data_IF_138698589692
#
_entry.id   IF_138698589692
#
_cell.length_a   1.000
_cell.length_b   1.000
_cell.length_c   1.000
_cell.angle_alpha   90.00
_cell.angle_beta   90.00
_cell.angle_gamma   90.00
#
_symmetry.space_group_name_H-M   'P 1'
#
loop_
_entity.id
_entity.type
_entity.pdbx_description
1 polymer ?
#
# COMPACT_ATOMS: atom_id res chain seq x y z
N UNK A 1 -25.16 -10.68 -10.95
CA UNK A 1 -23.49 -10.77 -10.47
C UNK A 1 -23.25 -9.48 -11.20
N UNK A 2 -22.73 -8.40 -10.31
CA UNK A 2 -21.44 -7.78 -10.84
C UNK A 2 -20.28 -8.33 -10.99
N UNK A 3 -20.13 -8.30 -12.53
CA UNK A 3 -18.69 -8.78 -12.58
C UNK A 3 -17.90 -7.48 -13.29
N UNK A 4 -16.67 -7.33 -12.79
CA UNK A 4 -15.90 -6.19 -12.78
C UNK A 4 -14.81 -6.53 -13.82
N UNK A 5 -14.08 -5.81 -14.76
CA UNK A 5 -13.68 -6.10 -15.57
C UNK A 5 -12.43 -5.59 -15.69
N UNK A 6 -11.17 -6.01 -14.98
CA UNK A 6 -9.90 -5.33 -14.35
C UNK A 6 -8.96 -4.74 -16.14
N UNK A 7 -8.56 -3.49 -15.80
CA UNK A 7 -7.98 -2.55 -16.70
C UNK A 7 -6.86 -3.13 -17.26
N UNK A 8 -5.80 -3.21 -15.99
CA UNK A 8 -4.87 -3.21 -16.47
C UNK A 8 -3.73 -4.74 -14.97
N UNK A 9 -3.03 -5.16 -15.46
CA UNK A 9 -2.37 -5.67 -14.30
C UNK A 9 -1.15 -5.91 -14.40
N UNK A 10 -0.50 -5.69 -13.21
CA UNK A 10 1.32 -5.70 -12.78
C UNK A 10 1.11 -7.14 -13.10
N UNK A 11 2.28 -7.02 -14.29
CA UNK A 11 3.30 -8.14 -14.26
C UNK A 11 3.47 -9.06 -13.78
N UNK A 12 3.54 -9.10 -12.31
CA UNK A 12 3.78 -9.74 -11.00
C UNK A 12 2.49 -10.14 -10.32
N UNK A 13 1.93 -10.00 -10.45
CA UNK A 13 0.15 -10.25 -9.75
C UNK A 13 -0.27 -10.96 -10.06
N UNK A 14 0.04 -11.44 -11.24
CA UNK A 14 -0.86 -13.15 -11.56
C UNK A 14 0.28 -14.21 -10.82
N UNK A 15 1.35 -13.99 -11.32
CA UNK A 15 2.30 -15.13 -10.44
C UNK A 15 1.98 -14.84 -9.06
N UNK A 16 1.82 -14.10 -8.25
CA UNK A 16 1.54 -14.17 -6.69
C UNK A 16 0.26 -14.71 -6.43
N UNK A 17 -0.94 -14.24 -7.69
CA UNK A 17 -2.34 -14.92 -7.16
C UNK A 17 -2.51 -16.29 -7.33
N UNK A 18 -1.56 -16.87 -8.09
CA UNK A 18 -1.48 -18.46 -8.76
C UNK A 18 -0.62 -18.99 -7.68
N UNK A 19 -0.44 -18.26 -6.77
CA UNK A 19 1.14 -19.27 -5.84
C UNK A 19 0.02 -19.15 -4.60
N UNK A 20 -0.63 -17.65 -4.38
CA UNK A 20 -1.33 -17.91 -3.16
C UNK A 20 -3.02 -17.44 -3.53
N UNK A 21 -3.87 -18.45 -3.60
CA UNK A 21 -5.45 -18.26 -3.99
C UNK A 21 -6.31 -18.09 -3.28
N UNK A 22 -5.89 -17.78 -1.41
CA UNK A 22 -6.50 -16.73 -0.83
C UNK A 22 -6.27 -15.45 -0.18
N UNK A 23 -7.11 -13.96 -0.01
CA UNK A 23 -6.44 -13.10 -0.39
C UNK A 23 -7.65 -12.78 0.98
N UNK A 24 -7.53 -11.71 1.59
CA UNK A 24 -7.79 -10.70 3.20
C UNK A 24 -7.70 -9.45 2.38
N UNK A 25 -8.62 -8.78 2.55
CA UNK A 25 -8.61 -7.10 2.21
C UNK A 25 -8.04 -6.74 3.31
N UNK A 26 -7.03 -5.73 3.53
CA UNK A 26 -6.30 -5.18 4.89
C UNK A 26 -6.96 -4.09 5.18
N UNK A 27 -6.94 -3.32 3.95
CA UNK A 27 -7.50 -1.66 4.19
C UNK A 27 -8.11 -1.31 2.77
N UNK A 28 -9.20 -0.38 3.30
CA UNK A 28 -10.07 0.03 2.28
C UNK A 28 -9.56 1.71 1.83
N UNK A 29 -9.86 1.91 0.86
CA UNK A 29 -9.78 3.96 0.62
C UNK A 29 -10.66 3.73 -0.43
N UNK A 30 -10.44 5.16 -0.29
CA UNK A 30 -11.57 5.93 -1.68
C UNK A 30 -11.31 5.77 -2.99
N UNK A 31 -10.24 5.49 -3.09
CA UNK A 31 -9.55 4.89 -4.26
C UNK A 31 -9.37 3.57 -4.97
N UNK A 32 -9.61 2.51 -4.22
CA UNK A 32 -9.48 1.17 -3.83
C UNK A 32 -9.18 0.20 -2.59
N UNK A 33 -8.41 -0.58 -2.73
CA UNK A 33 -8.43 -1.66 -1.37
C UNK A 33 -7.49 -2.58 -0.88
N UNK A 34 -6.60 -2.71 -0.61
CA UNK A 34 -5.24 -3.61 -0.49
C UNK A 34 -5.82 -4.94 -0.31
N UNK A 35 -5.55 -6.10 -0.89
CA UNK A 35 -5.44 -7.50 -0.62
C UNK A 35 -3.84 -7.86 0.22
N UNK A 36 -4.10 -8.67 0.97
CA UNK A 36 -2.88 -8.95 1.66
C UNK A 36 -3.16 -10.64 2.15
N UNK A 37 -1.59 -11.19 1.89
CA UNK A 37 -1.87 -12.88 2.56
C UNK A 37 0.20 -12.70 2.78
N UNK A 38 0.11 -12.93 4.18
CA UNK A 38 1.09 -12.90 5.00
C UNK A 38 1.90 -11.69 4.41
N UNK A 39 3.11 -11.48 4.02
CA UNK A 39 3.56 -10.10 3.87
C UNK A 39 3.69 -9.73 2.70
N UNK A 40 2.50 -9.49 1.63
CA UNK A 40 2.49 -9.81 0.30
C UNK A 40 1.25 -8.91 0.36
N UNK A 41 1.03 -7.94 -0.61
CA UNK A 41 0.20 -6.83 -1.06
C UNK A 41 0.23 -6.70 -2.36
N UNK A 42 -1.63 -6.44 -2.41
CA UNK A 42 -1.99 -6.09 -3.73
C UNK A 42 -3.20 -5.22 -3.82
N UNK A 43 -2.56 -3.92 -4.85
CA UNK A 43 -3.27 -3.08 -4.66
C UNK A 43 -4.41 -3.00 -5.74
N UNK A 44 -6.10 -3.27 -5.30
CA UNK A 44 -7.16 -3.21 -6.49
C UNK A 44 -7.27 -1.74 -6.45
N UNK A 45 -7.67 -1.62 -7.40
CA UNK A 45 -8.07 0.05 -7.35
C UNK A 45 -8.25 0.87 -8.87
N UNK A 46 -8.07 1.92 -8.65
CA UNK A 46 -8.26 2.90 -9.61
C UNK A 46 -6.53 3.53 -10.16
N UNK A 47 -5.94 3.74 -11.11
CA UNK A 47 -4.92 4.32 -11.54
C UNK A 47 -4.78 5.76 -11.54
N UNK A 48 -5.71 5.59 -10.00
CA UNK A 48 -5.51 7.95 -9.37
C UNK A 48 -3.77 8.18 -9.38
N UNK A 49 -3.40 6.97 -8.55
CA UNK A 49 -1.94 7.04 -8.37
C UNK A 49 -0.78 6.62 -8.92
N UNK A 50 -1.25 6.15 -10.41
CA UNK A 50 -0.60 5.62 -11.60
C UNK A 50 -0.63 4.29 -11.51
N UNK A 51 0.17 3.90 -12.24
CA UNK A 51 0.21 2.24 -12.55
C UNK A 51 1.32 2.07 -11.36
N UNK A 52 0.79 0.95 -10.45
CA UNK A 52 1.56 0.64 -9.09
C UNK A 52 2.09 -1.13 -9.32
N UNK A 53 3.01 -1.22 -8.79
CA UNK A 53 3.95 -2.55 -8.91
C UNK A 53 3.50 -3.84 -8.58
N UNK A 54 2.48 -3.79 -7.61
CA UNK A 54 1.29 -4.31 -7.27
C UNK A 54 0.07 -4.27 -7.58
N UNK A 55 -0.65 -3.60 -8.65
CA UNK A 55 -1.95 -3.19 -8.92
C UNK A 55 -2.72 -4.12 -9.96
N UNK A 56 -3.53 -4.10 -9.84
CA UNK A 56 -4.49 -4.29 -10.51
C UNK A 56 -5.67 -3.39 -10.71
N UNK A 57 -5.78 -2.94 -11.73
CA UNK A 57 -6.38 -1.52 -12.46
C UNK A 57 -7.70 -2.06 -12.66
N UNK A 58 -8.90 -1.05 -12.25
CA UNK A 58 -10.24 -1.24 -12.62
C UNK A 58 -10.92 0.37 -12.39
N UNK A 59 -12.00 0.67 -13.23
CA UNK A 59 -12.83 1.37 -13.62
C UNK A 59 -12.94 2.35 -12.18
N UNK A 60 -13.06 3.43 -12.32
CA UNK A 60 -13.50 4.43 -11.88
C UNK A 60 -15.12 4.14 -10.75
N UNK A 61 -15.69 3.47 -11.82
CA UNK A 61 -16.95 3.22 -11.33
C UNK A 61 -17.29 2.24 -10.54
N UNK A 62 -16.31 1.33 -10.63
CA UNK A 62 -16.30 -0.09 -10.53
C UNK A 62 -15.46 -0.11 -9.27
N UNK A 63 -14.83 0.92 -8.99
CA UNK A 63 -14.06 0.85 -7.66
C UNK A 63 -15.13 1.53 -6.45
N UNK A 64 -15.84 2.08 -6.83
CA UNK A 64 -17.35 3.21 -5.76
C UNK A 64 -18.10 1.40 -5.83
N UNK A 65 -18.35 0.68 -6.28
CA UNK A 65 -19.07 -0.91 -6.53
C UNK A 65 -18.51 -1.50 -5.41
N UNK A 66 -17.44 -1.70 -5.60
CA UNK A 66 -16.13 -2.40 -4.99
C UNK A 66 -16.51 -1.93 -2.89
N UNK A 67 -15.41 -0.85 -3.20
CA UNK A 67 -15.47 -0.61 -2.04
C UNK A 67 -16.87 -0.15 -0.97
N UNK A 68 -18.29 0.28 -1.71
CA UNK A 68 -19.31 -0.12 -0.94
C UNK A 68 -19.51 -1.36 -0.22
N UNK A 69 -18.86 -2.37 -0.72
CA UNK A 69 -19.49 -3.88 -0.55
C UNK A 69 -18.81 -4.69 0.02
N UNK A 70 -16.77 -4.31 -0.16
CA UNK A 70 -16.12 -5.45 0.84
C UNK A 70 -15.82 -4.48 2.53
N UNK A 71 -15.74 -5.31 2.95
CA UNK A 71 -14.97 -4.55 4.49
C UNK A 71 -13.87 -5.76 4.80
N UNK A 72 -13.08 -5.00 5.56
CA UNK A 72 -11.46 -5.43 6.00
C UNK A 72 -12.02 -6.87 6.65
N UNK A 73 -10.88 -7.34 6.29
CA UNK A 73 -10.76 -9.11 6.91
C UNK A 73 -12.03 -10.23 5.94
N UNK A 74 -12.67 -9.52 5.18
CA UNK A 74 -12.86 -10.22 4.13
C UNK A 74 -12.23 -11.16 3.22
N UNK A 75 -12.96 -11.61 2.34
CA UNK A 75 -11.94 -12.60 1.66
C UNK A 75 -12.10 -13.10 -0.02
N UNK A 76 -10.98 -12.70 -0.55
CA UNK A 76 -10.98 -12.77 -1.77
C UNK A 76 -10.58 -14.31 -2.19
N UNK A 77 -11.04 -15.06 -3.29
CA UNK A 77 -9.97 -16.50 -4.02
C UNK A 77 -10.26 -16.04 -5.37
N UNK A 78 -8.81 -16.51 -5.61
CA UNK A 78 -7.80 -16.52 -7.00
C UNK A 78 -8.55 -17.94 -8.00
N UNK A 79 -9.40 -18.23 -8.75
CA UNK A 79 -9.27 -19.21 -9.21
C UNK A 79 -9.34 -18.62 -11.03
N UNK A 80 -8.59 -19.46 -11.88
CA UNK A 80 -8.55 -19.29 -13.24
C UNK A 80 -8.93 -18.06 -13.50
N UNK A 81 -7.89 -16.94 -12.93
CA UNK A 81 -7.95 -15.84 -13.89
C UNK A 81 -9.03 -14.52 -13.22
N UNK A 82 -9.70 -15.12 -12.02
CA UNK A 82 -11.17 -14.51 -11.43
C UNK A 82 -10.19 -14.55 -9.93
N UNK A 83 -10.69 -13.07 -9.50
CA UNK A 83 -10.59 -12.90 -8.12
C UNK A 83 -12.46 -12.87 -7.84
N UNK A 84 -12.86 -14.02 -6.66
CA UNK A 84 -14.06 -14.25 -6.14
C UNK A 84 -14.23 -13.78 -4.77
N UNK A 85 -15.34 -12.93 -4.18
CA UNK A 85 -15.44 -12.51 -3.37
C UNK A 85 -15.96 -13.35 -2.30
N UNK A 86 -15.83 -13.95 -1.13
CA UNK A 86 -16.66 -14.79 -0.30
C UNK A 86 -17.73 -14.90 -0.10
N UNK A 87 -17.77 -13.24 0.49
CA UNK A 87 -18.95 -12.57 0.88
C UNK A 87 -20.45 -12.12 0.48
N UNK A 88 -19.50 -11.82 -1.03
CA UNK A 88 -20.75 -11.38 -1.76
C UNK A 88 -20.90 -11.94 -3.39
N UNK A 89 -21.26 -11.52 -4.26
CA UNK A 89 -21.75 -12.10 -5.18
C UNK A 89 -20.72 -10.90 -6.38
N UNK A 90 -19.54 -10.48 -5.93
CA UNK A 90 -18.69 -9.39 -6.91
C UNK A 90 -17.67 -10.39 -7.68
N UNK A 91 -17.36 -10.42 -8.66
CA UNK A 91 -15.83 -11.02 -9.54
C UNK A 91 -15.40 -10.06 -9.98
N UNK A 92 -13.78 -10.37 -9.91
CA UNK A 92 -13.18 -9.59 -10.32
C UNK A 92 -12.36 -9.62 -11.63
N UNK A 93 -12.72 -9.83 -12.95
CA UNK A 93 -11.91 -10.83 -14.16
C UNK A 93 -10.48 -10.39 -14.40
N UNK A 94 -9.78 -11.05 -14.21
CA UNK A 94 -8.23 -11.11 -14.82
C UNK A 94 -7.88 -11.23 -15.81
N UNK A 95 -8.37 -12.19 -16.99
CA UNK A 95 -8.30 -12.79 -17.99
C UNK A 95 -8.54 -11.86 -19.16
N UNK A 96 -6.91 -12.02 -20.12
CA UNK A 96 -7.08 -11.17 -21.27
C UNK A 96 -6.70 -9.48 -20.82
N UNK A 97 -6.42 -9.68 -19.56
CA UNK A 97 -6.11 -8.07 -19.58
C UNK A 97 -4.39 -7.34 -19.64
N UNK A 98 -4.43 -6.09 -20.41
CA UNK A 98 -3.22 -5.71 -20.77
C UNK A 98 -2.34 -5.52 -19.46
N UNK A 99 -1.06 -6.39 -19.18
CA UNK A 99 0.17 -6.11 -18.64
C UNK A 99 0.81 -5.24 -18.80
N UNK A 100 1.28 -4.52 -17.47
CA UNK A 100 1.80 -3.26 -17.19
C UNK A 100 3.20 -4.04 -16.17
N UNK A 101 4.56 -3.28 -16.61
CA UNK A 101 5.37 -3.06 -15.93
C UNK A 101 5.70 -1.45 -15.02
N UNK A 102 5.90 -1.52 -13.79
CA UNK A 102 6.04 -0.15 -13.17
C UNK A 102 7.11 -0.08 -12.37
N UNK A 103 8.02 0.83 -12.76
CA UNK A 103 9.58 0.92 -11.94
C UNK A 103 9.28 1.86 -10.65
N UNK A 104 9.51 1.44 -9.79
CA UNK A 104 10.10 2.19 -8.50
C UNK A 104 11.22 3.04 -8.73
N UNK A 105 11.19 4.39 -9.68
CA UNK A 105 11.97 5.30 -9.57
C UNK A 105 12.46 5.76 -7.98
N UNK A 106 13.41 5.61 -7.71
CA UNK A 106 13.99 5.64 -6.67
C UNK A 106 14.56 7.51 -6.38
N UNK A 107 13.40 8.14 -6.14
CA UNK A 107 13.59 9.85 -6.16
C UNK A 107 13.85 10.03 -4.67
N UNK A 108 15.39 10.60 -4.39
CA UNK A 108 15.66 11.47 -3.31
C UNK A 108 14.89 12.25 -2.98
N UNK A 109 14.21 12.11 -1.64
CA UNK A 109 13.05 13.59 -1.24
C UNK A 109 14.28 13.95 -0.29
N UNK A 110 14.41 15.07 -0.44
CA UNK A 110 15.14 16.31 0.22
C UNK A 110 14.17 16.74 0.90
N UNK A 111 13.38 16.29 2.62
CA UNK A 111 12.81 17.17 3.07
C UNK A 111 13.08 18.75 2.94
N UNK A 112 11.74 19.33 2.71
CA UNK A 112 11.78 20.59 2.94
C UNK A 112 12.45 21.41 4.85
N UNK A 113 13.18 22.26 4.35
CA UNK A 113 13.68 22.72 5.60
C UNK A 113 12.11 23.13 6.87
N UNK A 114 11.38 23.66 6.41
CA UNK A 114 10.27 23.51 7.17
C UNK A 114 9.54 22.40 7.46
N UNK A 115 9.41 21.22 6.75
CA UNK A 115 9.25 20.01 7.54
C UNK A 115 9.97 19.56 8.90
N UNK A 116 11.26 19.67 8.36
CA UNK A 116 12.29 19.77 9.39
C UNK A 116 12.22 20.52 10.42
N UNK A 117 11.70 21.77 10.38
CA UNK A 117 11.49 22.72 11.62
C UNK A 117 10.54 22.33 12.40
N UNK A 118 8.90 22.03 12.17
CA UNK A 118 7.84 21.89 12.35
C UNK A 118 7.73 20.29 12.97
N UNK A 119 8.78 18.84 12.43
CA UNK A 119 8.86 17.91 13.43
C UNK A 119 9.94 17.42 14.14
N UNK A 120 10.72 17.78 13.79
CA UNK A 120 12.30 17.96 14.59
C UNK A 120 12.82 18.75 14.89
N UNK A 121 12.28 20.16 15.28
CA UNK A 121 12.80 21.25 15.24
C UNK A 121 12.41 21.56 16.89
N UNK A 122 12.46 21.07 17.73
CA UNK A 122 13.01 21.61 19.31
C UNK A 122 13.37 20.90 20.03
N UNK A 123 15.26 20.85 19.87
CA UNK A 123 15.94 20.44 21.13
C UNK A 123 16.52 21.38 21.41
N UNK A 124 16.66 22.19 22.03
CA UNK A 124 17.29 23.53 22.45
C UNK A 124 16.85 23.71 24.10
N UNK A 125 17.64 22.84 25.23
CA UNK A 125 18.31 22.94 26.14
C UNK A 125 19.29 21.86 27.54
N UNK A 126 19.72 22.23 27.76
CA UNK A 126 20.76 20.87 28.72
C UNK A 126 20.47 19.44 28.29
N UNK A 127 21.72 19.65 28.27
CA UNK A 127 22.71 18.57 28.61
C UNK A 127 22.44 16.87 28.10
N UNK A 128 21.64 16.53 27.50
CA UNK A 128 21.42 14.78 27.30
C UNK A 128 21.19 14.38 26.17
N UNK A 129 22.05 13.94 25.50
CA UNK A 129 21.95 13.23 24.45
C UNK A 129 20.80 11.86 23.99
N UNK A 130 20.10 12.44 22.98
CA UNK A 130 18.85 11.45 23.18
C UNK A 130 19.24 11.21 21.60
N UNK A 131 19.87 9.32 21.19
CA UNK A 131 19.58 8.69 20.26
C UNK A 131 18.52 8.26 19.57
N UNK A 132 17.46 8.44 18.67
CA UNK A 132 16.71 8.17 18.22
C UNK A 132 16.80 6.40 17.88
N UNK A 133 16.33 5.72 18.39
CA UNK A 133 16.20 3.63 17.75
C UNK A 133 15.11 3.57 17.01
N UNK A 134 14.91 2.95 16.09
CA UNK A 134 13.95 2.46 15.32
C UNK A 134 12.22 2.75 15.49
N UNK A 135 11.61 3.02 14.63
CA UNK A 135 10.33 3.17 13.98
C UNK A 135 9.82 1.28 13.65
N UNK A 136 9.47 1.00 14.97
CA UNK A 136 8.19 -0.21 15.14
C UNK A 136 7.51 0.19 15.51
N UNK A 137 6.40 -0.02 14.87
CA UNK A 137 5.09 0.20 15.15
C UNK A 137 4.61 0.42 16.83
N UNK A 138 3.93 1.80 17.05
CA UNK A 138 2.82 1.80 18.52
C UNK A 138 3.05 1.93 19.48
N UNK A 139 3.90 2.64 19.93
CA UNK A 139 4.25 3.07 21.49
C UNK A 139 5.64 3.91 21.61
N UNK A 140 5.90 4.82 22.30
CA UNK A 140 6.84 5.87 22.59
C UNK A 140 6.81 5.01 23.84
N UNK A 141 9.13 4.62 23.87
CA UNK A 141 9.30 4.20 25.27
C UNK A 141 10.77 5.20 25.20
N UNK A 142 11.22 6.32 25.92
CA UNK A 142 12.12 6.80 25.99
C UNK A 142 13.25 5.94 26.57
N UNK A 143 14.50 5.71 25.80
CA UNK A 143 15.81 5.19 26.94
C UNK A 143 16.71 6.39 26.35
N UNK A 144 18.19 6.54 27.24
CA UNK A 144 19.34 6.86 26.96
C UNK A 144 19.77 6.33 26.40
N UNK A 145 20.86 6.46 25.14
CA UNK A 145 22.23 5.90 24.61
C UNK A 145 23.24 6.69 23.89
N UNK A 146 24.00 6.06 24.33
CA UNK A 146 25.49 7.06 23.59
C UNK A 146 25.54 6.99 21.89
N UNK A 147 26.67 7.76 20.93
CA UNK A 147 27.23 7.47 20.06
C UNK A 147 25.92 7.79 18.62
N UNK A 148 27.08 8.84 17.90
CA UNK A 148 26.04 9.10 16.44
C UNK A 148 26.77 8.33 15.45
N UNK A 149 25.63 7.48 15.12
CA UNK A 149 26.13 7.58 13.46
C UNK A 149 25.05 8.40 12.65
N UNK A 150 25.03 8.28 11.31
CA UNK A 150 24.14 9.17 10.66
C UNK A 150 23.38 8.47 9.57
N UNK A 151 21.88 8.57 9.82
CA UNK A 151 21.06 7.97 9.50
C UNK A 151 20.60 8.70 8.51
N UNK A 152 20.61 8.20 7.25
CA UNK A 152 19.89 8.25 5.56
C UNK A 152 18.46 8.00 5.27
N UNK A 153 17.52 8.80 6.16
CA UNK A 153 16.67 8.74 5.51
C UNK A 153 15.67 8.20 4.02
N UNK A 154 15.40 7.09 4.27
CA UNK A 154 14.55 6.87 2.83
C UNK A 154 13.14 6.89 2.60
N UNK A 155 12.28 7.92 2.34
CA UNK A 155 11.01 7.51 1.80
C UNK A 155 11.14 7.57 0.73
N UNK A 156 9.63 6.73 -0.15
CA UNK A 156 9.58 7.00 -1.48
C UNK A 156 7.80 7.63 -1.27
N UNK A 157 8.38 8.34 -2.57
CA UNK A 157 7.25 9.14 -2.89
C UNK A 157 5.74 9.03 -3.12
N UNK A 158 5.46 7.94 -3.61
CA UNK A 158 4.51 6.84 -3.84
C UNK A 158 3.63 6.23 -2.19
N UNK A 159 4.59 6.03 -0.88
CA UNK A 159 4.22 5.67 -0.09
C UNK A 159 3.90 6.67 1.39
N UNK A 160 3.85 8.24 0.81
CA UNK A 160 3.37 9.25 1.72
C UNK A 160 1.93 8.86 1.46
N UNK A 161 1.52 8.97 0.09
CA UNK A 161 0.01 9.14 -0.72
C UNK A 161 -0.65 7.95 0.19
N UNK A 162 -0.30 6.81 0.86
CA UNK A 162 -1.02 5.68 1.52
C UNK A 162 -1.29 5.77 3.14
N UNK A 163 -1.05 7.50 3.68
CA UNK A 163 -0.61 7.27 5.11
C UNK A 163 -1.14 8.89 5.36
N UNK A 164 -1.68 9.49 4.35
CA UNK A 164 -2.35 10.61 4.93
C UNK A 164 -3.98 10.49 4.60
N UNK A 165 -4.97 9.94 5.87
CA UNK A 165 -6.11 10.11 6.17
C UNK A 165 -6.07 11.86 6.19
#
# INVERSE_FOLDING_TARGET
MPVIQAMGLARNVSDLLMVRQVWHVHSVFLNGFNLENEDERIFVGTAKNGKLPFGIQVANTDVTTLIASIQVNQQFEYHDGILLHHQSSIKIELSGVPQYTSKREKTEIKPSRAFFNTHFGKSKANGARFCHTRFTRATTILQPCHSATEQRYHFYRKDIALFLR
#
